data_IF_612985108586
#
_entry.id   IF_612985108586
#
_cell.length_a   1.000
_cell.length_b   1.000
_cell.length_c   1.000
_cell.angle_alpha   90.00
_cell.angle_beta   90.00
_cell.angle_gamma   90.00
#
_symmetry.space_group_name_H-M   'P 1'
#
loop_
_entity.id
_entity.type
_entity.pdbx_description
1 polymer ?
#
# COMPACT_ATOMS: atom_id res chain seq x y z
N UNK A 1 -4.69 -3.60 -28.47
CA UNK A 1 -4.91 -2.05 -28.98
C UNK A 1 -4.22 -1.81 -29.96
N UNK A 2 -5.20 -1.41 -31.10
CA UNK A 2 -4.69 -1.64 -32.63
C UNK A 2 -4.53 -0.26 -32.84
N UNK A 3 -2.67 -0.24 -33.37
CA UNK A 3 -2.54 1.69 -33.42
C UNK A 3 -1.80 1.84 -34.72
N UNK A 4 -2.39 0.85 -35.46
CA UNK A 4 -1.82 1.30 -37.50
C UNK A 4 -3.11 2.69 -37.21
N UNK A 5 -3.02 3.74 -37.52
CA UNK A 5 -3.71 4.51 -38.38
C UNK A 5 -2.26 5.54 -39.39
N UNK A 6 -3.39 4.58 -40.44
CA UNK A 6 -2.54 4.61 -41.38
C UNK A 6 -3.59 6.11 -42.03
N UNK A 7 -3.43 7.50 -41.30
CA UNK A 7 -3.50 8.57 -42.20
C UNK A 7 -3.52 8.93 -43.41
N UNK A 8 -4.18 9.58 -44.41
CA UNK A 8 -3.65 10.08 -45.48
C UNK A 8 -2.91 11.36 -44.86
N UNK A 9 -2.97 11.88 -44.21
CA UNK A 9 -2.61 13.32 -43.84
C UNK A 9 -1.76 13.85 -42.93
N UNK A 10 -0.35 14.07 -43.01
CA UNK A 10 0.81 13.90 -41.86
C UNK A 10 0.83 14.39 -41.05
N UNK A 11 -0.01 15.22 -40.59
CA UNK A 11 -0.08 16.16 -39.07
C UNK A 11 -0.75 15.57 -38.08
N UNK A 12 -1.95 14.73 -38.66
CA UNK A 12 -2.60 13.47 -38.21
C UNK A 12 -1.75 12.33 -37.55
N UNK A 13 -0.83 11.80 -38.42
CA UNK A 13 -0.25 11.05 -37.79
C UNK A 13 0.90 11.24 -36.87
N UNK A 14 1.62 12.96 -37.22
CA UNK A 14 2.22 13.09 -35.59
C UNK A 14 1.55 13.74 -35.04
N UNK A 15 0.81 13.90 -34.72
CA UNK A 15 0.06 13.76 -33.41
C UNK A 15 -0.57 12.91 -32.88
N UNK A 16 -1.18 11.79 -33.49
CA UNK A 16 -1.27 10.64 -33.04
C UNK A 16 -0.24 9.90 -32.15
N UNK A 17 0.86 9.92 -33.15
CA UNK A 17 2.07 9.15 -32.73
C UNK A 17 2.54 10.09 -31.18
N UNK A 18 2.35 11.38 -31.29
CA UNK A 18 2.54 12.23 -29.56
C UNK A 18 1.76 11.51 -29.21
N UNK A 19 0.69 11.27 -28.84
CA UNK A 19 -0.22 11.00 -28.20
C UNK A 19 0.13 9.67 -27.14
N UNK A 20 0.19 8.79 -28.65
CA UNK A 20 0.79 7.42 -28.52
C UNK A 20 2.23 7.41 -27.41
N UNK A 21 2.90 8.26 -27.98
CA UNK A 21 4.64 7.99 -26.54
C UNK A 21 3.73 8.88 -25.60
N UNK A 22 3.04 9.93 -25.11
CA UNK A 22 2.60 10.33 -23.96
C UNK A 22 2.09 9.02 -23.27
N UNK A 23 0.90 8.41 -23.74
CA UNK A 23 0.17 7.47 -23.44
C UNK A 23 1.39 6.27 -22.77
N UNK A 24 2.24 5.87 -23.09
CA UNK A 24 3.49 4.88 -23.16
C UNK A 24 4.13 5.73 -22.18
N UNK A 25 4.55 6.56 -22.13
CA UNK A 25 5.62 7.37 -20.86
C UNK A 25 4.89 7.66 -19.73
N UNK A 26 3.48 8.01 -19.99
CA UNK A 26 2.56 7.48 -18.88
C UNK A 26 2.44 6.50 -17.72
N UNK A 27 1.82 5.32 -18.78
CA UNK A 27 1.93 3.99 -18.49
C UNK A 27 3.60 3.46 -17.38
N UNK A 28 4.48 4.19 -18.25
CA UNK A 28 5.57 3.54 -17.65
C UNK A 28 6.03 4.47 -16.57
N UNK A 29 5.91 5.73 -16.32
CA UNK A 29 5.87 6.40 -15.08
C UNK A 29 4.97 5.87 -14.03
N UNK A 30 3.71 5.56 -13.94
CA UNK A 30 2.91 4.70 -13.41
C UNK A 30 3.38 3.21 -12.61
N UNK A 31 4.06 2.48 -13.68
CA UNK A 31 4.50 1.27 -12.60
C UNK A 31 5.94 1.70 -11.89
N UNK A 32 6.65 2.81 -12.84
CA UNK A 32 7.73 2.71 -11.85
C UNK A 32 7.63 3.57 -10.13
N UNK A 33 6.61 4.33 -10.32
CA UNK A 33 5.95 5.11 -8.98
C UNK A 33 5.65 3.86 -7.91
N UNK A 34 4.81 2.85 -8.57
CA UNK A 34 4.33 1.15 -8.09
C UNK A 34 5.43 0.60 -7.16
N UNK A 35 6.28 0.46 -8.14
CA UNK A 35 7.52 0.10 -7.64
C UNK A 35 8.36 0.72 -6.71
N UNK A 36 8.15 1.78 -7.13
CA UNK A 36 8.88 3.38 -6.10
C UNK A 36 8.19 2.66 -4.32
N UNK A 37 6.68 3.05 -4.63
CA UNK A 37 6.05 3.05 -3.48
C UNK A 37 5.82 1.66 -2.52
N UNK A 38 6.22 0.44 -3.49
CA UNK A 38 6.10 -0.60 -3.14
C UNK A 38 7.31 -1.32 -1.90
N UNK A 39 8.62 -0.55 -2.46
CA UNK A 39 9.88 -0.48 -1.77
C UNK A 39 10.34 0.10 -0.56
N UNK A 40 9.44 1.47 -0.87
CA UNK A 40 9.36 2.36 0.37
C UNK A 40 8.19 1.36 2.02
N UNK A 41 7.50 1.06 1.11
CA UNK A 41 6.25 0.65 2.25
C UNK A 41 6.77 -0.50 2.67
N UNK A 42 7.19 -1.48 1.98
CA UNK A 42 8.25 -2.92 2.48
C UNK A 42 9.45 -2.26 3.37
N UNK A 43 9.74 -1.11 3.37
CA UNK A 43 11.12 -0.48 3.86
C UNK A 43 11.44 -0.83 5.61
N UNK A 44 10.04 -0.05 5.95
CA UNK A 44 9.51 -0.78 7.61
C UNK A 44 9.09 -1.70 8.01
N UNK A 45 8.55 -2.48 6.97
CA UNK A 45 7.69 -3.99 7.39
C UNK A 45 8.04 -5.22 7.85
N UNK A 46 8.57 -5.18 9.20
CA UNK A 46 9.49 -6.32 9.66
C UNK A 46 8.00 -7.22 9.74
N UNK A 47 8.70 -8.57 9.63
CA UNK A 47 7.84 -9.73 10.22
C UNK A 47 8.10 -9.74 11.22
N UNK A 48 6.93 -9.85 11.85
CA UNK A 48 6.55 -10.19 13.96
C UNK A 48 6.98 -11.49 14.07
N UNK A 49 7.60 -11.42 14.77
CA UNK A 49 8.74 -12.69 15.08
C UNK A 49 7.69 -13.59 16.47
N UNK A 50 6.52 -13.80 16.05
CA UNK A 50 5.72 -14.32 17.14
C UNK A 50 5.42 -15.81 17.14
N UNK A 51 5.72 -17.03 17.75
CA UNK A 51 5.49 -17.88 18.05
C UNK A 51 4.17 -18.37 18.78
N UNK A 52 3.79 -19.64 18.91
CA UNK A 52 2.39 -20.04 19.18
C UNK A 52 3.03 -20.26 20.67
N UNK A 53 2.51 -19.74 21.99
CA UNK A 53 3.09 -20.03 23.47
C UNK A 53 3.78 -19.01 23.75
N UNK A 54 3.93 -17.70 22.97
CA UNK A 54 4.63 -16.84 23.30
C UNK A 54 3.61 -15.54 24.26
N UNK A 55 4.36 -15.13 24.86
CA UNK A 55 2.92 -14.11 25.77
C UNK A 55 3.39 -12.44 25.17
N UNK A 56 2.67 -11.57 24.63
CA UNK A 56 2.63 -10.22 24.11
C UNK A 56 1.85 -9.46 24.78
N UNK A 57 2.24 -8.43 24.67
CA UNK A 57 1.05 -7.29 25.03
C UNK A 57 0.60 -6.45 23.54
N UNK A 58 -1.07 -6.39 24.36
CA UNK A 58 -1.67 -5.96 23.49
C UNK A 58 -2.12 -4.56 23.49
N UNK A 59 -2.25 -4.09 22.33
CA UNK A 59 -2.67 -2.51 22.16
C UNK A 59 -3.80 -2.39 22.38
N UNK A 60 -4.45 -1.44 23.55
CA UNK A 60 -5.57 -0.67 23.53
C UNK A 60 -6.23 0.06 22.62
N UNK A 61 -5.61 0.11 21.29
CA UNK A 61 -5.94 1.50 21.07
C UNK A 61 -7.39 0.92 20.02
N UNK A 62 -7.82 -0.48 19.54
CA UNK A 62 -8.43 -0.73 18.60
C UNK A 62 -9.67 -1.49 19.52
N UNK A 63 -9.25 -1.91 20.91
CA UNK A 63 -9.72 -2.62 22.47
C UNK A 63 -11.13 -1.67 22.55
N UNK A 64 -12.16 -2.73 23.07
CA UNK A 64 -13.08 -2.35 23.39
C UNK A 64 -12.81 -2.33 25.44
N UNK A 65 -12.21 -1.49 25.94
CA UNK A 65 -12.23 -1.52 27.40
C UNK A 65 -13.55 -1.78 27.97
N UNK A 66 -13.46 -2.59 29.38
CA UNK A 66 -14.72 -2.90 29.89
C UNK A 66 -15.62 -1.48 30.02
N UNK A 67 -16.77 -1.62 30.29
CA UNK A 67 -18.30 -0.83 30.69
C UNK A 67 -17.63 -0.01 31.84
N UNK A 68 -17.59 1.08 31.52
CA UNK A 68 -17.50 1.58 33.12
C UNK A 68 -15.79 2.69 32.70
N UNK A 69 -15.15 2.81 32.17
CA UNK A 69 -13.64 3.40 32.11
C UNK A 69 -14.07 4.09 30.95
N UNK A 70 -13.37 5.43 31.31
CA UNK A 70 -13.04 6.30 30.39
C UNK A 70 -12.18 6.24 29.51
N UNK A 71 -11.84 6.61 28.30
CA UNK A 71 -10.27 6.57 27.85
C UNK A 71 -9.33 6.78 28.41
N UNK A 72 -9.27 7.78 29.17
CA UNK A 72 -8.71 8.57 29.91
C UNK A 72 -7.65 7.61 30.91
N UNK A 73 -6.40 8.18 31.03
CA UNK A 73 -5.18 7.30 31.64
C UNK A 73 -5.84 5.57 31.69
N UNK A 74 -6.02 5.01 30.50
CA UNK A 74 -6.30 3.54 30.49
C UNK A 74 -4.36 3.06 29.92
N UNK A 75 -3.92 2.64 30.26
CA UNK A 75 -2.81 2.00 29.67
C UNK A 75 -2.46 1.57 28.39
N UNK A 76 -1.41 2.15 27.45
CA UNK A 76 -1.51 1.97 26.12
C UNK A 76 -1.58 0.21 25.64
N UNK A 77 -1.14 -0.60 26.83
CA UNK A 77 -0.75 -1.64 26.18
C UNK A 77 -1.83 -2.79 27.34
N UNK A 78 -1.87 -3.87 27.23
CA UNK A 78 -2.98 -4.50 28.32
C UNK A 78 -2.22 -6.14 28.36
N UNK A 79 -1.85 -6.65 29.33
CA UNK A 79 -1.56 -7.67 29.83
C UNK A 79 -0.28 -8.82 28.82
N UNK A 80 0.53 -9.23 29.59
CA UNK A 80 0.94 -10.54 28.82
C UNK A 80 -0.46 -11.85 28.43
N UNK A 81 -0.82 -11.88 27.20
CA UNK A 81 -1.62 -12.81 26.47
C UNK A 81 -1.13 -13.54 25.62
N UNK A 82 -1.24 -15.15 25.88
CA UNK A 82 -1.02 -16.47 25.33
C UNK A 82 -1.28 -16.57 23.45
N UNK A 83 -0.11 -16.17 23.19
CA UNK A 83 -0.95 -16.35 21.30
C UNK A 83 -1.24 -17.74 21.14
N UNK A 84 -2.42 -17.87 21.19
CA UNK A 84 -3.39 -19.01 20.82
C UNK A 84 -3.53 -19.63 19.24
N UNK A 85 -3.21 -21.04 18.99
CA UNK A 85 -3.79 -21.41 17.52
C UNK A 85 -5.02 -20.70 17.11
#
# INVERSE_FOLDING_TARGET
MVWNVQSKYPGVRKYAQMIKNAIIAAHDAILEARVKQTIQANKKRIPAKFKEGEYVYLSTKNLKIPKGRARKLVPKYIGPFQIIK
#
